data_IF_753943388637
#
_entry.id   IF_753943388637
#
_cell.length_a   1.000
_cell.length_b   1.000
_cell.length_c   1.000
_cell.angle_alpha   90.00
_cell.angle_beta   90.00
_cell.angle_gamma   90.00
#
_symmetry.space_group_name_H-M   'P 1'
#
loop_
_entity.id
_entity.type
_entity.pdbx_description
1 polymer ?
#
# COMPACT_ATOMS: atom_id res chain seq x y z
N UNK A 1 8.20 10.62 -4.76
CA UNK A 1 7.28 9.10 -4.22
C UNK A 1 6.06 9.49 -5.07
N UNK A 2 5.68 10.50 -5.27
CA UNK A 2 4.43 10.51 -5.96
C UNK A 2 4.44 10.30 -7.05
N UNK A 3 5.24 10.23 -8.26
CA UNK A 3 5.72 9.24 -9.45
C UNK A 3 5.78 8.12 -9.51
N UNK A 4 6.02 7.51 -8.37
CA UNK A 4 6.52 6.07 -8.20
C UNK A 4 4.88 5.48 -7.68
N UNK A 5 4.45 6.09 -7.31
CA UNK A 5 3.04 5.94 -6.59
C UNK A 5 1.84 5.92 -7.66
N UNK A 6 1.56 6.91 -8.54
CA UNK A 6 1.24 7.36 -10.02
C UNK A 6 1.62 5.60 -10.82
N UNK A 7 2.79 5.44 -11.20
CA UNK A 7 2.90 4.28 -11.93
C UNK A 7 2.68 2.91 -11.28
N UNK A 8 2.47 2.89 -9.96
CA UNK A 8 1.95 1.63 -9.42
C UNK A 8 0.23 1.41 -9.56
N UNK A 9 -0.45 2.92 -9.04
CA UNK A 9 -1.73 2.79 -9.38
C UNK A 9 -2.30 2.33 -10.40
N UNK A 10 -1.26 3.07 -11.65
CA UNK A 10 -1.53 2.72 -13.54
C UNK A 10 -1.28 1.65 -13.45
N UNK A 11 -0.53 0.84 -12.93
CA UNK A 11 -0.15 -0.94 -13.13
C UNK A 11 -1.39 -1.77 -12.52
N UNK A 12 -2.22 -1.47 -11.30
CA UNK A 12 -3.22 -1.81 -11.54
C UNK A 12 -4.32 -2.01 -11.83
N UNK A 13 -4.31 -0.66 -12.69
CA UNK A 13 -5.54 -0.25 -13.32
C UNK A 13 -5.10 -0.91 -14.54
N UNK A 14 -4.28 -1.02 -15.55
CA UNK A 14 -3.93 -1.78 -16.59
C UNK A 14 -4.15 -3.37 -16.23
N UNK A 15 -4.01 -3.83 -14.98
CA UNK A 15 -4.27 -5.49 -14.72
C UNK A 15 -5.48 -5.30 -15.17
N UNK A 16 -6.41 -4.65 -14.11
CA UNK A 16 -8.00 -5.33 -13.61
C UNK A 16 -8.46 -4.56 -15.35
N UNK A 17 -7.90 -4.27 -16.26
CA UNK A 17 -8.29 -3.61 -17.76
C UNK A 17 -8.69 -5.04 -18.35
N UNK A 18 -7.05 -5.39 -18.28
CA UNK A 18 -6.29 -6.78 -19.01
C UNK A 18 -7.29 -8.07 -18.79
N UNK A 19 -7.31 -7.99 -17.48
CA UNK A 19 -8.63 -8.65 -16.57
C UNK A 19 -10.11 -9.46 -17.26
N UNK A 20 -10.12 -8.54 -17.80
CA UNK A 20 -11.77 -8.00 -17.42
C UNK A 20 -12.20 -8.11 -18.87
N UNK A 21 -11.18 -7.92 -20.06
CA UNK A 21 -11.12 -8.25 -21.49
C UNK A 21 -10.49 -9.57 -21.89
N UNK A 22 -9.89 -10.15 -21.17
CA UNK A 22 -9.80 -11.93 -20.95
C UNK A 22 -10.81 -12.62 -19.80
N UNK A 23 -11.46 -12.28 -19.29
CA UNK A 23 -12.56 -12.71 -18.71
C UNK A 23 -14.09 -12.93 -19.88
N UNK A 24 -13.95 -12.20 -20.54
CA UNK A 24 -14.67 -11.68 -21.51
C UNK A 24 -14.87 -12.59 -23.19
N UNK A 25 -13.60 -12.46 -23.28
CA UNK A 25 -12.95 -13.59 -24.81
C UNK A 25 -12.75 -14.97 -24.37
N UNK A 26 -12.19 -15.46 -23.14
CA UNK A 26 -11.85 -16.58 -23.15
C UNK A 26 -12.64 -17.67 -21.92
N UNK A 27 -13.50 -18.35 -22.54
CA UNK A 27 -14.59 -18.92 -21.30
C UNK A 27 -14.23 -20.77 -21.49
N UNK A 28 -13.13 -20.98 -21.69
CA UNK A 28 -12.30 -22.07 -21.59
C UNK A 28 -11.19 -22.25 -20.91
N UNK A 29 -10.72 -22.64 -20.13
CA UNK A 29 -9.47 -22.60 -19.41
C UNK A 29 -8.43 -20.76 -18.90
N UNK A 30 -9.85 -20.23 -18.50
CA UNK A 30 -9.20 -18.98 -17.88
C UNK A 30 -7.84 -18.84 -16.99
N UNK A 31 -8.13 -19.59 -16.04
CA UNK A 31 -6.91 -19.24 -15.18
C UNK A 31 -5.32 -19.50 -15.72
N UNK A 32 -5.82 -20.41 -16.58
CA UNK A 32 -4.18 -20.53 -17.39
C UNK A 32 -3.61 -19.66 -17.98
N UNK A 33 -4.49 -18.56 -18.79
CA UNK A 33 -4.22 -17.65 -19.92
C UNK A 33 -4.02 -16.45 -18.90
N UNK A 34 -4.43 -16.52 -17.99
CA UNK A 34 -4.14 -15.33 -16.72
C UNK A 34 -2.86 -15.71 -16.03
N UNK A 35 -2.28 -16.66 -15.61
CA UNK A 35 -1.30 -16.93 -14.95
C UNK A 35 -0.06 -16.78 -15.77
N UNK A 36 -0.64 -16.96 -17.43
CA UNK A 36 0.56 -17.22 -18.30
C UNK A 36 1.25 -16.11 -18.80
N UNK A 37 -0.05 -15.17 -18.97
CA UNK A 37 0.29 -13.46 -19.27
C UNK A 37 0.48 -12.75 -17.86
N UNK A 38 0.62 -12.87 -16.89
CA UNK A 38 1.38 -12.82 -15.38
C UNK A 38 2.96 -13.16 -15.33
N UNK A 39 3.07 -14.50 -15.58
CA UNK A 39 4.08 -14.97 -15.88
C UNK A 39 5.59 -14.32 -16.85
N UNK A 40 4.49 -13.82 -18.18
CA UNK A 40 5.74 -12.79 -18.92
C UNK A 40 5.58 -11.85 -18.77
N UNK A 41 4.73 -11.07 -18.13
CA UNK A 41 5.19 -9.78 -17.41
C UNK A 41 6.01 -10.09 -16.45
N UNK A 42 6.66 -10.79 -15.57
CA UNK A 42 7.47 -10.76 -14.89
C UNK A 42 8.74 -11.42 -15.35
N UNK A 43 8.46 -12.02 -16.43
CA UNK A 43 9.95 -12.64 -17.15
C UNK A 43 10.84 -11.47 -17.72
N UNK A 44 9.61 -10.44 -18.37
CA UNK A 44 9.85 -9.22 -19.02
C UNK A 44 10.44 -8.40 -17.71
N UNK A 45 9.91 -8.41 -16.67
CA UNK A 45 10.59 -7.40 -15.55
C UNK A 45 11.82 -7.43 -15.39
N UNK A 46 12.11 -8.87 -14.96
CA UNK A 46 13.39 -9.22 -14.55
C UNK A 46 14.33 -9.34 -15.64
N UNK A 47 13.89 -9.42 -16.85
CA UNK A 47 15.09 -8.96 -18.09
C UNK A 47 14.99 -7.69 -17.90
N UNK A 48 14.15 -7.24 -18.05
CA UNK A 48 14.33 -5.22 -17.72
C UNK A 48 15.01 -5.13 -16.94
N UNK A 49 15.54 -5.69 -15.62
CA UNK A 49 16.05 -5.04 -14.60
C UNK A 49 17.48 -5.83 -14.25
N UNK A 50 17.50 -6.88 -15.35
CA UNK A 50 19.09 -7.21 -15.44
C UNK A 50 19.89 -6.88 -16.44
N UNK A 51 19.35 -6.19 -17.43
CA UNK A 51 20.15 -5.88 -18.74
C UNK A 51 20.20 -3.90 -18.60
N UNK A 52 18.81 -3.16 -18.13
CA UNK A 52 19.05 -1.99 -18.65
C UNK A 52 18.89 -1.35 -17.21
N UNK A 53 18.58 -1.96 -16.14
CA UNK A 53 19.12 -1.24 -14.57
C UNK A 53 20.70 -1.27 -14.99
N UNK A 54 21.45 -0.24 -14.69
CA UNK A 54 22.98 0.08 -14.53
C UNK A 54 22.89 -0.30 -13.27
N UNK A 55 23.47 -0.99 -12.43
CA UNK A 55 24.22 -1.39 -11.31
C UNK A 55 24.35 0.09 -10.83
N UNK A 56 23.66 1.22 -9.93
CA UNK A 56 23.74 1.83 -9.20
C UNK A 56 24.73 1.44 -8.15
N UNK A 57 26.21 0.89 -8.52
CA UNK A 57 27.07 1.44 -7.68
C UNK A 57 27.32 2.66 -7.21
N UNK A 58 27.02 3.03 -6.56
CA UNK A 58 26.92 4.47 -5.50
C UNK A 58 28.81 4.15 -5.42
N UNK A 59 29.47 5.33 -6.46
CA UNK A 59 31.30 5.58 -6.18
C UNK A 59 31.32 5.11 -5.32
N UNK A 60 32.30 3.99 -4.43
CA UNK A 60 32.50 3.27 -3.30
C UNK A 60 33.96 3.69 -3.18
N UNK A 61 34.47 4.40 -3.83
CA UNK A 61 36.01 4.39 -3.64
C UNK A 61 36.05 5.47 -2.45
N UNK A 62 35.28 5.78 -1.97
CA UNK A 62 35.63 6.15 -0.40
C UNK A 62 35.09 5.31 0.63
N UNK A 63 34.82 4.42 0.56
CA UNK A 63 34.15 3.50 1.14
C UNK A 63 35.24 1.86 1.53
N UNK A 64 35.47 1.76 -0.04
CA UNK A 64 36.29 0.58 -0.21
C UNK A 64 37.82 0.13 0.85
N UNK A 65 38.67 1.12 1.29
CA UNK A 65 39.47 0.93 1.96
C UNK A 65 39.28 0.27 3.45
N UNK A 66 38.32 0.07 4.19
CA UNK A 66 37.84 -0.31 5.30
C UNK A 66 36.80 -1.91 5.29
N UNK A 67 36.24 -2.36 4.08
CA UNK A 67 35.35 -3.22 4.29
C UNK A 67 35.41 -4.59 3.62
N UNK A 68 36.46 -4.35 2.76
CA UNK A 68 36.98 -5.94 1.92
C UNK A 68 37.41 -6.96 3.16
N UNK A 69 37.58 -7.18 3.87
CA UNK A 69 38.10 -8.10 4.99
C UNK A 69 36.39 -8.40 5.63
N UNK A 70 35.48 -7.52 5.96
CA UNK A 70 34.64 -8.26 6.79
C UNK A 70 33.14 -8.25 6.17
N UNK A 71 33.17 -9.54 5.74
CA UNK A 71 31.68 -9.57 6.36
C UNK A 71 30.75 -10.08 4.85
N UNK A 72 30.90 -11.34 4.07
CA UNK A 72 29.16 -11.87 3.27
C UNK A 72 28.67 -12.50 4.77
N UNK A 73 28.83 -11.84 5.95
CA UNK A 73 27.89 -12.04 7.06
C UNK A 73 27.22 -10.40 7.67
N UNK A 74 27.51 -9.92 6.94
CA UNK A 74 26.95 -7.91 7.79
C UNK A 74 25.88 -8.09 6.88
N UNK A 75 25.30 -8.68 5.83
CA UNK A 75 24.53 -7.75 5.11
C UNK A 75 23.10 -8.42 6.35
N UNK A 76 23.06 -9.04 6.86
CA UNK A 76 21.87 -9.51 8.14
C UNK A 76 22.59 -9.81 9.38
N UNK A 77 23.12 -8.57 9.62
CA UNK A 77 23.79 -8.18 11.16
C UNK A 77 22.36 -7.47 12.08
N UNK A 78 21.95 -8.47 13.06
CA UNK A 78 20.88 -7.96 13.81
C UNK A 78 20.89 -6.54 14.68
N UNK A 79 22.36 -6.24 14.23
CA UNK A 79 22.74 -4.94 15.19
C UNK A 79 22.25 -3.97 14.21
N UNK A 80 22.00 -3.90 13.14
CA UNK A 80 21.43 -2.82 11.82
C UNK A 80 19.91 -3.13 11.93
N UNK A 81 19.40 -3.85 12.50
CA UNK A 81 17.47 -4.19 12.56
C UNK A 81 17.39 -3.17 13.97
N UNK A 82 18.37 -3.68 15.32
CA UNK A 82 18.25 -3.17 16.46
C UNK A 82 18.46 -1.77 16.39
N UNK A 83 19.49 -1.12 15.88
CA UNK A 83 19.78 0.01 14.88
C UNK A 83 19.14 1.23 14.54
N UNK A 84 18.21 0.32 13.36
CA UNK A 84 17.28 0.85 12.81
C UNK A 84 15.99 0.46 13.77
N UNK A 85 15.04 0.14 14.09
CA UNK A 85 14.40 -0.17 15.48
C UNK A 85 14.81 0.84 16.47
N UNK A 86 16.04 1.38 17.26
CA UNK A 86 16.31 2.17 17.68
C UNK A 86 16.42 3.33 17.62
N UNK A 87 16.24 3.76 15.91
CA UNK A 87 15.64 5.05 15.53
C UNK A 87 14.57 5.67 15.47
N UNK A 88 13.76 4.51 15.50
CA UNK A 88 12.43 5.14 16.21
C UNK A 88 11.93 5.41 17.24
N UNK A 89 12.86 4.91 18.28
CA UNK A 89 13.17 5.22 19.72
C UNK A 89 13.81 6.35 19.93
N UNK A 90 14.70 7.02 19.16
CA UNK A 90 15.43 7.49 19.93
C UNK A 90 15.06 8.96 20.06
N UNK A 91 15.35 9.16 21.46
CA UNK A 91 15.02 10.95 21.67
C UNK A 91 15.28 12.27 20.92
N UNK A 92 14.22 12.80 20.13
CA UNK A 92 14.41 13.85 19.12
C UNK A 92 13.91 14.80 20.15
N UNK A 93 14.59 16.53 20.38
CA UNK A 93 13.81 17.58 20.51
C UNK A 93 13.22 17.58 19.89
N UNK A 94 12.05 18.11 20.60
CA UNK A 94 10.24 18.51 20.30
C UNK A 94 9.40 17.34 19.58
N UNK A 95 8.86 16.70 20.68
CA UNK A 95 7.93 16.31 20.26
C UNK A 95 7.91 15.00 19.28
N UNK A 96 8.81 14.40 18.51
CA UNK A 96 9.46 14.06 17.21
C UNK A 96 8.99 12.69 17.18
N UNK A 97 9.05 12.17 18.24
CA UNK A 97 9.11 10.97 18.91
C UNK A 97 7.58 10.28 18.88
N UNK A 98 6.58 11.06 19.51
CA UNK A 98 5.19 10.96 19.62
C UNK A 98 4.59 10.96 18.00
N UNK A 99 5.17 12.48 17.16
CA UNK A 99 4.61 12.08 15.93
C UNK A 99 4.87 10.80 15.26
N UNK A 100 6.02 10.60 15.34
CA UNK A 100 6.70 9.28 14.30
C UNK A 100 5.74 7.77 14.87
N UNK A 101 5.72 7.54 16.47
CA UNK A 101 5.51 6.46 16.68
C UNK A 101 3.57 6.58 16.37
N UNK A 102 3.39 8.06 16.02
CA UNK A 102 1.68 8.44 16.08
C UNK A 102 1.46 7.85 14.13
N UNK A 103 2.54 8.41 13.49
CA UNK A 103 2.13 7.96 12.45
C UNK A 103 2.44 6.79 11.60
N UNK A 104 3.32 6.16 12.61
CA UNK A 104 3.70 4.52 12.74
C UNK A 104 2.63 4.01 12.44
N UNK A 105 1.61 3.72 13.54
CA UNK A 105 0.44 3.83 14.37
C UNK A 105 -0.64 4.18 13.54
N UNK A 106 -0.54 5.19 12.90
CA UNK A 106 -1.94 5.63 11.74
C UNK A 106 -1.75 4.41 10.78
N UNK A 107 -0.50 4.10 10.00
CA UNK A 107 -0.27 3.16 8.83
C UNK A 107 -0.83 1.93 9.57
N UNK A 108 -0.28 1.29 10.65
CA UNK A 108 -0.75 -0.08 10.96
C UNK A 108 -2.29 -0.16 11.40
N UNK A 109 -2.91 0.81 11.99
CA UNK A 109 -4.15 0.59 12.07
C UNK A 109 -4.74 0.91 10.98
N UNK A 110 -4.47 1.66 9.86
CA UNK A 110 -4.92 2.14 8.93
C UNK A 110 -5.41 0.98 8.29
N UNK A 111 -4.09 -0.11 7.95
CA UNK A 111 -3.99 -1.41 7.25
C UNK A 111 -5.05 -2.18 8.11
N UNK A 112 -4.46 -2.35 9.93
CA UNK A 112 -5.52 -3.02 10.16
C UNK A 112 -6.85 -3.00 10.41
N UNK A 113 -7.09 -1.84 10.23
CA UNK A 113 -9.13 -1.45 9.61
C UNK A 113 -9.16 -1.51 8.12
N UNK A 114 -8.56 -0.97 7.71
CA UNK A 114 -9.14 -1.28 6.30
C UNK A 114 -9.19 -3.23 5.67
N UNK A 115 -8.21 -4.00 6.62
CA UNK A 115 -8.29 -5.04 6.51
C UNK A 115 -9.24 -5.94 7.33
N UNK A 116 -9.68 -5.19 8.36
CA UNK A 116 -10.21 -5.58 9.58
C UNK A 116 -11.98 -5.19 9.53
N UNK A 117 -12.07 -3.99 8.47
CA UNK A 117 -13.44 -3.22 9.01
C UNK A 117 -14.57 -4.14 8.40
N UNK A 118 -14.32 -4.89 8.32
CA UNK A 118 -15.49 -6.14 7.63
C UNK A 118 -15.46 -7.69 8.56
N UNK A 119 -14.84 -7.32 9.63
CA UNK A 119 -14.57 -8.36 10.47
C UNK A 119 -15.90 -7.97 11.57
N UNK A 120 -17.25 -7.63 11.43
CA UNK A 120 -17.94 -7.89 12.61
C UNK A 120 -19.35 -8.50 11.49
N UNK A 121 -19.26 -9.61 10.89
CA UNK A 121 -20.76 -10.24 10.32
C UNK A 121 -20.47 -11.90 9.78
N UNK A 122 -19.45 -12.57 9.82
CA UNK A 122 -19.23 -13.95 9.54
C UNK A 122 -18.06 -14.39 10.72
N UNK A 123 -18.60 -15.25 11.39
CA UNK A 123 -18.05 -16.53 12.21
C UNK A 123 -18.05 -17.70 11.75
N UNK A 124 -18.51 -17.59 10.12
CA UNK A 124 -18.20 -19.19 9.73
C UNK A 124 -17.92 -18.50 8.11
N UNK A 125 -16.88 -18.50 8.06
CA UNK A 125 -15.95 -19.40 6.83
C UNK A 125 -14.34 -18.97 5.87
N UNK A 126 -13.95 -20.04 6.88
CA UNK A 126 -12.45 -20.49 6.56
C UNK A 126 -11.99 -20.18 4.95
N UNK A 127 -10.23 -19.96 5.32
CA UNK A 127 -9.80 -19.91 3.81
C UNK A 127 -10.14 -18.50 3.08
N UNK A 128 -8.97 -17.43 3.18
CA UNK A 128 -8.43 -17.29 1.89
C UNK A 128 -7.30 -16.13 1.82
N UNK A 129 -6.57 -15.52 1.27
CA UNK A 129 -5.36 -14.72 1.61
C UNK A 129 -6.02 -13.30 0.54
N UNK A 130 -5.79 -12.46 1.34
CA UNK A 130 -5.81 -11.37 0.61
C UNK A 130 -7.00 -10.20 0.41
N UNK A 131 -6.53 -8.95 0.66
CA UNK A 131 -7.90 -7.86 0.80
C UNK A 131 -8.84 -7.94 -0.03
N UNK A 132 -8.44 -8.08 -1.24
CA UNK A 132 -9.25 -8.43 -2.54
C UNK A 132 -10.30 -9.25 -2.18
N UNK A 133 -9.85 -10.31 -1.74
CA UNK A 133 -10.84 -11.91 -2.09
C UNK A 133 -11.70 -11.51 -1.28
N UNK A 134 -11.20 -11.21 0.04
CA UNK A 134 -12.69 -11.19 0.75
C UNK A 134 -13.58 -9.99 0.48
N UNK A 135 -13.11 -9.12 0.15
CA UNK A 135 -14.22 -7.70 -0.49
C UNK A 135 -14.79 -8.18 -1.59
N UNK A 136 -14.25 -9.18 -2.68
CA UNK A 136 -15.11 -9.43 -3.85
C UNK A 136 -16.14 -10.96 -3.10
N UNK A 137 -16.08 -12.05 -1.96
CA UNK A 137 -16.43 -13.03 -1.19
C UNK A 137 -17.98 -12.26 -0.73
N UNK A 138 -17.59 -10.81 -0.04
CA UNK A 138 -18.62 -10.31 0.81
C UNK A 138 -19.76 -9.75 -0.35
N UNK A 139 -19.04 -8.89 -1.58
CA UNK A 139 -19.94 -8.50 -2.46
C UNK A 139 -20.27 -9.55 -3.15
N UNK A 140 -20.30 -10.64 -3.70
CA UNK A 140 -20.85 -11.82 -3.88
C UNK A 140 -21.79 -12.41 -3.08
N UNK A 141 -21.57 -11.95 -2.09
CA UNK A 141 -22.65 -13.18 -1.17
C UNK A 141 -23.86 -11.81 -0.83
N UNK A 142 -23.56 -10.93 -0.76
CA UNK A 142 -24.54 -9.52 -0.43
C UNK A 142 -25.02 -8.82 -1.36
N UNK A 143 -24.61 -8.83 -2.81
CA UNK A 143 -25.44 -8.61 -3.92
C UNK A 143 -25.21 -9.14 -5.08
N UNK A 144 -24.94 -10.70 -5.12
CA UNK A 144 -24.49 -11.39 -6.22
C UNK A 144 -23.52 -10.82 -7.18
N UNK A 145 -22.57 -10.23 -7.14
CA UNK A 145 -21.31 -9.48 -8.07
C UNK A 145 -21.04 -10.89 -8.78
N UNK A 146 -20.44 -10.86 -9.91
CA UNK A 146 -19.62 -11.77 -10.65
C UNK A 146 -18.30 -11.00 -10.56
N UNK A 147 -17.10 -12.40 -10.76
CA UNK A 147 -16.34 -11.91 -10.87
C UNK A 147 -15.59 -10.57 -12.01
N UNK A 148 -16.45 -10.59 -13.09
CA UNK A 148 -16.68 -9.29 -14.08
C UNK A 148 -17.37 -8.38 -13.24
N UNK A 149 -18.10 -7.91 -13.00
CA UNK A 149 -18.72 -6.98 -11.97
C UNK A 149 -17.54 -6.22 -10.59
N UNK A 150 -16.85 -7.19 -10.12
CA UNK A 150 -15.57 -6.55 -9.83
C UNK A 150 -14.85 -6.50 -10.37
N UNK A 151 -14.61 -6.74 -11.46
CA UNK A 151 -12.95 -6.55 -11.92
C UNK A 151 -13.43 -4.51 -12.85
N UNK A 152 -14.40 -4.74 -13.18
CA UNK A 152 -14.93 -3.26 -13.38
C UNK A 152 -15.23 -2.20 -12.66
N UNK A 153 -15.97 -2.76 -11.49
CA UNK A 153 -15.63 -1.89 -9.88
C UNK A 153 -14.62 -1.38 -9.74
N UNK A 154 -13.65 -2.40 -9.67
CA UNK A 154 -11.84 -2.15 -9.22
C UNK A 154 -11.21 -1.12 -10.31
N UNK A 155 -11.45 -1.42 -11.73
CA UNK A 155 -10.76 -0.94 -12.38
C UNK A 155 -11.14 0.76 -12.18
N UNK A 156 -12.86 0.89 -12.34
CA UNK A 156 -13.47 2.02 -11.92
C UNK A 156 -12.42 3.09 -10.64
N UNK A 157 -12.64 2.21 -9.48
CA UNK A 157 -11.77 2.79 -8.20
C UNK A 157 -10.66 2.99 -9.07
N UNK A 158 -9.82 2.06 -9.50
CA UNK A 158 -7.82 2.36 -9.81
C UNK A 158 -7.60 3.42 -10.40
N UNK A 159 -9.10 3.79 -11.13
CA UNK A 159 -8.87 4.78 -12.35
C UNK A 159 -8.96 6.06 -11.78
N UNK A 160 -9.95 6.23 -10.61
CA UNK A 160 -10.24 7.24 -9.76
C UNK A 160 -8.78 7.38 -8.58
N UNK A 161 -8.51 6.41 -8.17
CA UNK A 161 -7.00 6.27 -7.47
C UNK A 161 -6.01 7.03 -8.37
N UNK A 162 -6.12 7.03 -9.66
CA UNK A 162 -5.01 7.53 -10.38
C UNK A 162 -5.09 9.11 -10.60
N UNK A 163 -6.29 9.58 -10.36
CA UNK A 163 -6.77 10.69 -10.74
C UNK A 163 -6.59 11.20 -9.66
N UNK A 164 -6.58 10.86 -8.55
CA UNK A 164 -6.20 11.24 -6.91
C UNK A 164 -5.05 11.27 -6.79
N UNK A 165 -3.84 10.64 -7.31
CA UNK A 165 -2.64 10.61 -6.90
C UNK A 165 -1.83 11.54 -7.57
N UNK A 166 -2.35 11.75 -9.36
CA UNK A 166 -1.77 12.98 -9.90
C UNK A 166 -2.23 14.20 -9.10
N UNK A 167 -4.01 14.73 -9.01
CA UNK A 167 -4.39 15.83 -8.63
C UNK A 167 -4.25 16.02 -7.25
N UNK A 168 -4.69 15.16 -5.99
CA UNK A 168 -4.79 15.05 -5.03
C UNK A 168 -4.25 15.98 -4.06
N UNK A 169 -2.43 15.31 -4.42
CA UNK A 169 -1.45 16.23 -3.71
C UNK A 169 -1.46 17.54 -4.27
N UNK A 170 -1.89 17.54 -4.88
CA UNK A 170 -1.41 19.31 -5.84
C UNK A 170 -2.90 20.09 -5.43
N UNK A 171 -3.75 19.59 -5.06
CA UNK A 171 -5.39 19.47 -4.42
C UNK A 171 -5.33 20.33 -3.24
N UNK A 172 -4.99 19.25 -2.14
CA UNK A 172 -4.51 19.82 -0.49
C UNK A 172 -3.62 20.28 -0.52
N UNK A 173 -2.03 20.38 -1.01
CA UNK A 173 -1.18 21.42 -0.72
C UNK A 173 -1.74 22.47 -1.11
N UNK A 174 -1.47 23.15 -2.77
CA UNK A 174 -1.89 24.33 -3.01
C UNK A 174 -3.17 24.42 -2.64
N UNK A 175 -4.29 24.00 -2.92
CA UNK A 175 -5.68 25.04 -2.73
C UNK A 175 -6.43 25.29 -1.09
N UNK A 176 -5.28 24.17 -0.34
CA UNK A 176 -5.68 24.49 0.84
C UNK A 176 -4.89 24.92 2.03
N UNK A 177 -3.50 24.82 1.34
CA UNK A 177 -2.28 25.46 2.13
C UNK A 177 -2.20 24.82 2.97
N UNK A 178 -2.76 23.79 3.69
CA UNK A 178 -2.56 22.89 5.00
C UNK A 178 -1.37 22.50 5.00
N UNK A 179 -1.07 22.36 6.79
CA UNK A 179 0.53 22.00 7.18
C UNK A 179 0.23 20.15 6.69
N UNK A 180 1.01 19.41 6.73
CA UNK A 180 0.64 18.07 6.30
C UNK A 180 0.56 16.98 6.93
N UNK A 181 0.78 17.65 8.75
CA UNK A 181 -0.13 16.69 9.63
C UNK A 181 -1.54 17.27 9.83
N UNK A 182 -2.18 18.20 9.56
CA UNK A 182 -3.58 18.47 9.00
C UNK A 182 -4.33 17.84 7.73
N UNK A 183 -3.24 17.85 6.67
CA UNK A 183 -3.65 17.10 5.70
C UNK A 183 -3.95 15.45 5.57
N UNK A 184 -3.15 14.92 6.66
CA UNK A 184 -2.81 13.58 6.74
C UNK A 184 -4.17 13.31 7.87
N UNK A 185 -4.16 13.66 9.04
CA UNK A 185 -5.83 13.77 9.54
C UNK A 185 -6.83 13.79 8.85
N UNK A 186 -6.96 15.09 7.97
CA UNK A 186 -8.39 14.92 7.08
C UNK A 186 -8.53 13.74 5.94
N UNK A 187 -7.14 13.40 5.46
CA UNK A 187 -7.22 11.72 4.76
C UNK A 187 -8.03 10.90 5.73
N UNK A 188 -7.11 10.88 6.69
CA UNK A 188 -7.79 9.73 7.77
C UNK A 188 -9.49 9.69 7.69
N UNK A 189 -9.59 10.69 8.35
CA UNK A 189 -11.16 11.35 8.86
C UNK A 189 -12.14 10.73 7.70
N UNK A 190 -11.71 11.23 6.24
CA UNK A 190 -12.42 10.78 4.98
C UNK A 190 -12.32 9.45 4.88
N UNK A 191 -11.68 8.69 5.11
CA UNK A 191 -11.00 7.13 5.43
C UNK A 191 -12.07 6.14 5.90
N UNK A 192 -12.18 6.85 7.24
CA UNK A 192 -13.06 6.23 8.54
C UNK A 192 -14.74 6.89 7.98
N UNK A 193 -14.94 7.87 7.34
CA UNK A 193 -16.03 8.15 6.99
C UNK A 193 -16.43 7.17 5.83
N UNK A 194 -15.66 6.91 4.72
CA UNK A 194 -15.99 5.73 3.66
C UNK A 194 -16.33 4.20 4.11
N UNK A 195 -15.26 4.33 5.31
CA UNK A 195 -15.78 3.20 6.02
C UNK A 195 -17.12 2.67 6.41
N UNK A 196 -17.68 3.63 7.32
CA UNK A 196 -18.69 3.81 7.98
C UNK A 196 -19.98 3.71 6.78
N UNK A 197 -20.13 4.34 5.44
CA UNK A 197 -20.44 4.23 4.55
C UNK A 197 -20.97 3.43 3.61
N UNK A 198 -19.50 2.43 3.47
CA UNK A 198 -19.68 1.37 2.91
C UNK A 198 -20.56 0.32 3.93
N UNK A 199 -19.88 0.40 5.17
CA UNK A 199 -20.95 -0.60 6.22
C UNK A 199 -22.10 -0.25 6.30
N UNK A 200 -22.56 0.89 6.24
CA UNK A 200 -23.93 1.02 6.19
C UNK A 200 -24.59 0.71 4.45
N UNK A 201 -23.80 0.50 3.34
CA UNK A 201 -24.81 0.67 2.07
C UNK A 201 -25.29 -0.60 1.94
N UNK A 202 -26.74 -0.59 1.94
CA UNK A 202 -27.57 -1.69 1.29
C UNK A 202 -27.95 -1.58 0.03
N UNK A 203 -27.30 -0.88 -0.60
CA UNK A 203 -27.46 -0.84 -2.40
C UNK A 203 -26.05 -0.59 -3.09
N UNK A 204 -25.70 -1.51 -3.98
CA UNK A 204 -24.73 -1.31 -5.02
C UNK A 204 -24.48 0.01 -5.49
N UNK A 205 -25.51 0.85 -6.09
CA UNK A 205 -24.73 2.53 -6.07
C UNK A 205 -24.24 3.25 -4.81
N UNK A 206 -24.89 3.02 -3.59
CA UNK A 206 -24.71 3.66 -2.80
C UNK A 206 -23.20 2.81 -2.11
N UNK A 207 -22.84 1.98 -2.44
CA UNK A 207 -21.57 1.13 -2.48
C UNK A 207 -20.00 1.58 -3.06
N UNK A 208 -20.69 1.57 -4.33
CA UNK A 208 -20.10 2.44 -5.53
C UNK A 208 -19.61 3.90 -5.29
N UNK A 209 -20.19 4.97 -4.45
CA UNK A 209 -20.09 6.09 -4.05
C UNK A 209 -19.39 6.23 -2.50
N UNK A 210 -19.57 5.44 -1.88
CA UNK A 210 -18.85 5.24 -0.46
C UNK A 210 -17.16 4.87 -0.77
N UNK A 211 -17.29 4.19 -1.23
CA UNK A 211 -15.53 3.49 -2.18
C UNK A 211 -15.07 4.73 -2.72
N UNK A 212 -15.64 5.73 -3.63
CA UNK A 212 -15.04 6.91 -3.95
C UNK A 212 -14.35 7.51 -2.69
N UNK A 213 -15.19 8.13 -2.28
CA UNK A 213 -14.34 8.99 -0.26
C UNK A 213 -13.17 8.05 -0.06
N UNK A 214 -13.19 7.01 -0.17
CA UNK A 214 -12.37 5.84 0.05
C UNK A 214 -10.64 5.91 -0.95
N UNK A 215 -11.42 5.87 -2.07
CA UNK A 215 -9.88 6.18 -2.69
C UNK A 215 -9.21 7.51 -2.25
N UNK A 216 -9.62 8.10 -1.68
CA UNK A 216 -8.26 9.22 -0.81
C UNK A 216 -7.15 8.72 0.16
N UNK A 217 -7.63 7.27 0.59
CA UNK A 217 -6.50 6.25 1.10
C UNK A 217 -5.00 6.14 0.18
N UNK A 218 -5.44 6.25 -0.95
CA UNK A 218 -4.28 5.81 -1.38
C UNK A 218 -2.92 7.29 -1.25
N UNK A 219 -3.56 8.02 -1.16
CA UNK A 219 -2.77 9.06 -0.52
C UNK A 219 -1.71 9.09 0.95
N UNK A 220 -2.48 8.14 1.48
CA UNK A 220 -1.96 8.31 2.70
C UNK A 220 -0.63 7.94 3.02
N UNK A 221 -0.28 6.62 2.34
CA UNK A 221 1.00 6.24 2.31
C UNK A 221 2.06 7.21 2.24
N UNK A 222 2.13 7.72 1.02
CA UNK A 222 2.90 9.08 0.49
C UNK A 222 2.91 10.33 1.62
N UNK A 223 1.93 10.41 1.94
CA UNK A 223 1.61 11.56 2.84
C UNK A 223 2.78 11.40 3.91
N UNK A 224 2.24 10.47 4.60
CA UNK A 224 2.98 9.71 6.16
C UNK A 224 4.26 9.61 5.43
N UNK A 225 5.14 8.95 4.72
CA UNK A 225 6.64 8.40 4.85
C UNK A 225 7.35 10.07 4.47
N UNK A 226 6.53 11.27 3.63
CA UNK A 226 6.92 12.56 3.67
C UNK A 226 6.74 12.96 5.16
N UNK A 227 5.85 12.99 5.76
CA UNK A 227 5.92 13.28 7.16
C UNK A 227 7.09 13.16 7.83
N UNK A 228 7.29 11.70 7.90
CA UNK A 228 8.52 10.94 8.59
C UNK A 228 9.32 11.46 7.93
N UNK A 229 10.56 11.88 6.51
CA UNK A 229 11.12 12.54 6.43
C UNK A 229 11.51 13.51 6.28
N UNK A 230 10.66 14.42 6.92
CA UNK A 230 10.46 15.68 7.40
C UNK A 230 11.20 15.84 9.27
N UNK A 231 10.72 14.64 9.75
CA UNK A 231 11.22 14.81 10.92
C UNK A 231 12.33 14.09 11.37
N UNK A 232 13.02 13.21 10.27
CA UNK A 232 13.86 12.56 10.36
C UNK A 232 14.95 13.09 10.01
N UNK A 233 16.50 13.05 9.83
CA UNK A 233 17.97 13.82 9.96
C UNK A 233 17.99 13.04 8.35
N UNK A 234 18.59 13.49 7.29
CA UNK A 234 19.07 12.70 6.23
C UNK A 234 19.53 11.26 6.33
N UNK A 235 20.30 11.29 7.45
CA UNK A 235 21.45 10.16 7.57
C UNK A 235 20.67 8.90 8.00
N UNK A 236 19.15 9.35 8.39
CA UNK A 236 18.25 8.55 9.72
C UNK A 236 17.29 8.09 8.51
N UNK A 237 16.55 8.91 7.48
CA UNK A 237 15.46 8.58 6.70
C UNK A 237 15.15 7.20 6.24
N UNK A 238 16.09 6.58 5.55
CA UNK A 238 16.09 5.31 5.41
C UNK A 238 15.79 3.97 6.09
N UNK A 239 16.25 4.48 7.11
CA UNK A 239 16.53 3.32 8.50
C UNK A 239 14.85 3.67 8.82
N UNK A 240 14.36 4.99 9.14
CA UNK A 240 12.84 4.68 9.74
C UNK A 240 11.67 4.36 8.85
N UNK A 241 12.16 4.67 7.40
CA UNK A 241 11.12 4.44 6.71
C UNK A 241 10.88 2.80 6.23
N UNK A 242 12.23 2.38 6.34
CA UNK A 242 12.52 0.52 6.25
C UNK A 242 11.71 0.13 7.56
N UNK A 243 11.62 0.19 8.81
CA UNK A 243 11.21 0.01 9.77
C UNK A 243 9.16 0.38 9.31
N UNK A 244 9.08 1.40 9.65
CA UNK A 244 7.23 1.32 9.02
C UNK A 244 7.22 0.75 7.55
N UNK A 245 8.05 0.49 6.48
CA UNK A 245 7.67 -0.25 5.65
C UNK A 245 7.30 -2.07 6.05
N UNK A 246 8.89 -2.85 6.88
CA UNK A 246 8.87 -3.90 7.69
C UNK A 246 7.03 -4.23 8.63
N UNK A 247 6.72 -2.70 8.94
CA UNK A 247 5.61 -2.96 9.68
C UNK A 247 4.36 -3.14 8.63
N UNK A 248 4.50 -2.42 7.79
CA UNK A 248 3.30 -2.55 6.99
C UNK A 248 3.33 -3.36 6.35
N UNK A 249 3.98 -4.83 6.06
CA UNK A 249 4.29 -6.24 5.69
C UNK A 249 3.87 -6.81 6.46
N UNK A 250 4.33 -6.92 7.84
CA UNK A 250 4.02 -7.78 9.07
C UNK A 250 2.57 -7.69 9.39
N UNK A 251 2.18 -6.25 9.40
CA UNK A 251 0.40 -6.15 9.79
C UNK A 251 -0.56 -6.90 9.30
N UNK A 252 -0.30 -7.45 7.97
CA UNK A 252 -1.53 -8.62 7.63
C UNK A 252 -1.26 -9.82 8.48
N UNK A 253 -0.07 -10.16 8.52
CA UNK A 253 0.61 -11.47 9.08
C UNK A 253 -0.11 -11.53 10.23
N UNK A 254 0.08 -10.53 11.39
CA UNK A 254 -0.52 -10.76 12.34
C UNK A 254 -2.13 -10.79 12.83
N UNK A 255 -2.82 -10.15 11.85
CA UNK A 255 -4.07 -10.82 11.60
C UNK A 255 -4.70 -11.87 11.93
N UNK A 256 -3.74 -12.40 10.72
CA UNK A 256 -4.01 -13.88 10.30
C UNK A 256 -3.95 -15.13 11.49
N UNK A 257 -2.72 -14.42 12.42
CA UNK A 257 -2.48 -15.36 13.55
C UNK A 257 -3.49 -15.27 14.82
N UNK A 258 -3.96 -14.21 14.85
CA UNK A 258 -5.12 -13.86 15.85
C UNK A 258 -6.34 -14.81 15.73
N UNK A 259 -6.82 -15.38 14.33
CA UNK A 259 -7.65 -16.35 14.06
C UNK A 259 -7.57 -17.72 14.44
N UNK A 260 -6.15 -18.46 14.44
CA UNK A 260 -6.35 -19.69 14.94
C UNK A 260 -5.99 -19.74 16.33
#
# INVERSE_FOLDING_TARGET
>A
MTVLNVSLTIGMLSGYLVSTEIYKTVHTNVNFVLFGTSLCCMILILMYTIFLLPEIVINTEEIEISEERRSKKSFFSISHIKESLAVLLKNRPSNGRALLILLTAIIVIDILVFQDAIRFHSRYDFFFSGESNFKFLSLKASFHWTAEDYNVFSAILSGVAVVTSLAGMWLLNRVLGLSGTFTTSLVLSMCCISSVLISLSKSSTGFYSSALFGCLAVLLSPLIKSEISYVVPNSEIGKSICVTSTLEAIAPFCCISSIY
#
